data_IF_632484420530
#
_entry.id   IF_632484420530
#
_cell.length_a   1.000
_cell.length_b   1.000
_cell.length_c   1.000
_cell.angle_alpha   90.00
_cell.angle_beta   90.00
_cell.angle_gamma   90.00
#
_symmetry.space_group_name_H-M   'P 1'
#
loop_
_entity.id
_entity.type
_entity.pdbx_description
1 polymer ?
#
# COMPACT_ATOMS: atom_id res chain seq x y z
N UNK A 1 -17.72 -25.34 6.75
CA UNK A 1 -17.13 -24.30 8.42
C UNK A 1 -15.58 -24.37 7.74
N UNK A 2 -14.74 -23.24 8.05
CA UNK A 2 -13.10 -22.80 8.14
C UNK A 2 -12.87 -24.04 9.31
N UNK A 3 -11.31 -24.99 8.67
CA UNK A 3 -10.80 -25.47 9.72
C UNK A 3 -10.06 -25.11 10.48
N UNK A 4 -9.84 -25.43 11.86
CA UNK A 4 -8.82 -24.67 12.82
C UNK A 4 -7.83 -24.29 12.64
N UNK A 5 -7.03 -24.82 11.42
CA UNK A 5 -5.72 -24.49 10.92
C UNK A 5 -5.81 -23.02 9.96
N UNK A 6 -6.94 -23.24 9.23
CA UNK A 6 -7.37 -21.68 8.48
C UNK A 6 -7.88 -20.88 9.44
N UNK A 7 -8.60 -20.90 10.25
CA UNK A 7 -8.73 -19.30 11.68
C UNK A 7 -7.68 -19.27 12.04
N UNK A 8 -6.72 -19.62 12.60
CA UNK A 8 -5.40 -19.82 12.93
C UNK A 8 -4.24 -19.14 11.94
N UNK A 9 -4.06 -19.07 10.80
CA UNK A 9 -3.53 -18.39 9.40
C UNK A 9 -4.46 -17.18 9.85
N UNK A 10 -5.49 -17.41 9.43
CA UNK A 10 -6.65 -15.95 9.36
C UNK A 10 -6.15 -14.56 10.42
N UNK A 11 -6.51 -15.52 11.84
CA UNK A 11 -5.82 -14.61 12.47
C UNK A 11 -4.71 -14.01 12.93
N UNK A 12 -3.27 -14.97 12.70
CA UNK A 12 -1.86 -14.58 13.07
C UNK A 12 -2.03 -13.45 11.83
N UNK A 13 -2.40 -13.56 10.12
CA UNK A 13 -2.55 -12.55 9.57
C UNK A 13 -3.03 -11.12 9.58
N UNK A 14 -4.38 -11.06 10.42
CA UNK A 14 -5.03 -9.96 10.26
C UNK A 14 -4.27 -9.31 11.23
N UNK A 15 -3.62 -9.81 12.58
CA UNK A 15 -2.70 -9.29 13.96
C UNK A 15 -1.66 -9.08 13.24
N UNK A 16 -0.90 -9.24 12.00
CA UNK A 16 0.36 -8.32 11.51
C UNK A 16 -0.02 -6.82 10.45
N UNK A 17 -1.43 -7.16 10.26
CA UNK A 17 -2.33 -5.97 9.28
C UNK A 17 -1.53 -4.46 10.26
N UNK A 18 -0.66 -3.84 9.15
CA UNK A 18 -0.69 -2.46 9.32
C UNK A 18 -1.75 -1.45 9.05
N UNK A 19 -2.58 -0.83 9.60
CA UNK A 19 -3.85 -0.25 9.09
C UNK A 19 -3.26 1.23 8.78
N UNK A 20 -2.73 1.63 9.41
CA UNK A 20 -2.43 3.39 9.40
C UNK A 20 -0.77 3.46 8.31
N UNK A 21 -0.51 2.26 7.46
CA UNK A 21 0.48 2.63 6.31
C UNK A 21 0.14 2.23 4.96
N UNK A 22 -0.46 2.93 4.08
CA UNK A 22 -1.18 2.58 3.30
C UNK A 22 -0.14 2.76 1.71
N UNK A 23 -0.52 2.04 0.48
CA UNK A 23 -0.17 2.38 -0.62
C UNK A 23 -0.88 3.12 -1.48
N UNK A 24 -0.63 4.12 -2.62
CA UNK A 24 -1.33 4.96 -3.47
C UNK A 24 -0.86 4.55 -4.76
N UNK A 25 -1.61 3.78 -5.63
CA UNK A 25 -0.99 4.06 -7.27
C UNK A 25 -1.42 4.84 -8.12
N UNK A 26 -1.17 5.54 -8.87
CA UNK A 26 -1.42 6.70 -9.64
C UNK A 26 -1.10 6.19 -10.57
N UNK A 27 -2.30 6.18 -12.43
CA UNK A 27 -2.03 6.08 -13.36
C UNK A 27 -1.28 4.77 -13.51
N UNK A 28 -1.35 3.65 -12.86
CA UNK A 28 -0.89 1.94 -13.11
C UNK A 28 -1.79 1.77 -13.79
N UNK A 29 -1.75 1.71 -15.27
CA UNK A 29 -2.57 1.05 -16.03
C UNK A 29 -2.29 -0.95 -16.23
N UNK A 30 -0.83 -0.88 -16.40
CA UNK A 30 -0.13 -2.34 -16.74
C UNK A 30 -0.91 -3.65 -15.41
N UNK A 31 -1.62 -4.40 -15.74
CA UNK A 31 -2.06 -5.35 -14.73
C UNK A 31 -0.90 -6.04 -14.43
N UNK A 32 0.39 -6.41 -14.80
CA UNK A 32 1.32 -7.04 -14.34
C UNK A 32 1.94 -6.45 -13.15
N UNK A 33 2.16 -5.45 -13.20
CA UNK A 33 2.82 -4.05 -12.21
C UNK A 33 1.51 -4.21 -11.07
N UNK A 34 0.20 -3.79 -11.34
CA UNK A 34 -0.28 -3.76 -10.15
C UNK A 34 -0.49 -4.68 -9.47
N UNK A 35 -0.58 -6.20 -10.04
CA UNK A 35 -0.52 -7.73 -9.49
C UNK A 35 0.46 -7.89 -8.61
N UNK A 36 1.92 -7.53 -9.06
CA UNK A 36 2.87 -7.84 -8.24
C UNK A 36 3.09 -6.97 -6.98
N UNK A 37 2.87 -5.54 -7.22
CA UNK A 37 2.51 -4.49 -6.27
C UNK A 37 1.59 -5.07 -5.05
N UNK A 38 0.39 -5.08 -5.48
CA UNK A 38 -0.75 -6.19 -4.53
C UNK A 38 -0.23 -7.17 -3.23
N UNK A 39 0.84 -8.19 -4.72
CA UNK A 39 1.27 -9.47 -4.30
C UNK A 39 2.25 -8.81 -3.03
N UNK A 40 3.35 -7.51 -3.46
CA UNK A 40 3.69 -7.10 -2.30
C UNK A 40 3.22 -6.44 -0.99
N UNK A 41 2.68 -5.69 -1.11
CA UNK A 41 1.65 -5.16 -0.21
C UNK A 41 1.37 -5.89 0.63
N UNK A 42 0.20 -6.92 0.15
CA UNK A 42 0.01 -7.98 0.71
C UNK A 42 1.32 -8.97 1.83
N UNK A 43 2.47 -9.40 1.17
CA UNK A 43 3.32 -9.68 2.06
C UNK A 43 4.08 -8.78 2.51
N UNK A 44 4.07 -7.63 2.51
CA UNK A 44 4.61 -6.21 3.66
C UNK A 44 3.26 -6.00 4.59
N UNK A 45 2.38 -6.78 4.74
CA UNK A 45 1.01 -6.51 6.03
C UNK A 45 0.42 -5.58 5.43
N UNK A 46 0.71 -4.44 4.63
CA UNK A 46 -0.46 -3.24 4.11
C UNK A 46 -1.94 -4.07 3.59
N UNK A 47 -2.63 -3.89 4.58
CA UNK A 47 -4.42 -3.48 4.32
C UNK A 47 -5.09 -3.26 3.59
N UNK A 48 -4.69 -1.69 3.45
CA UNK A 48 -5.40 -0.55 2.76
C UNK A 48 -4.52 -0.21 1.01
N UNK A 49 -4.80 -0.54 -0.30
CA UNK A 49 -4.60 0.10 -1.06
C UNK A 49 -5.60 1.03 -2.06
N UNK A 50 -4.55 2.37 -2.03
CA UNK A 50 -5.64 2.85 -3.15
C UNK A 50 -5.49 3.03 -4.80
N UNK A 51 -5.98 2.99 -5.30
CA UNK A 51 -5.96 3.21 -6.78
C UNK A 51 -6.32 4.90 -7.21
N UNK A 52 -5.76 5.69 -8.19
CA UNK A 52 -6.21 7.10 -8.63
C UNK A 52 -6.07 6.35 -10.40
N UNK A 53 -7.12 6.01 -10.67
CA UNK A 53 -7.47 5.64 -12.13
C UNK A 53 -8.60 6.83 -12.98
N UNK A 54 -8.24 7.66 -13.71
CA UNK A 54 -9.50 8.34 -14.36
C UNK A 54 -10.18 7.57 -15.40
N UNK A 55 -9.80 6.30 -15.32
CA UNK A 55 -10.53 5.27 -16.07
C UNK A 55 -10.59 3.80 -14.98
N UNK A 56 -11.34 3.86 -14.30
CA UNK A 56 -11.36 3.04 -13.07
C UNK A 56 -12.27 1.15 -13.73
N UNK A 57 -12.50 1.26 -14.89
CA UNK A 57 -12.78 0.03 -15.56
C UNK A 57 -11.91 -0.45 -16.22
N UNK A 58 -10.99 0.19 -16.38
CA UNK A 58 -9.68 -0.41 -17.56
C UNK A 58 -8.86 -1.61 -16.56
N UNK A 59 -9.02 -1.20 -14.86
CA UNK A 59 -8.40 -1.52 -13.88
C UNK A 59 -8.74 -3.12 -13.54
N UNK A 60 -7.77 -4.00 -14.44
CA UNK A 60 -8.00 -5.48 -14.60
C UNK A 60 -7.00 -6.05 -14.15
N UNK A 61 -7.10 -6.44 -12.87
CA UNK A 61 -6.19 -7.43 -11.97
C UNK A 61 -5.97 -8.67 -12.32
N UNK A 62 -4.98 -8.51 -12.70
CA UNK A 62 -4.28 -10.60 -13.10
C UNK A 62 -4.27 -11.56 -11.79
N UNK A 63 -5.45 -12.19 -11.62
CA UNK A 63 -5.72 -13.16 -10.53
C UNK A 63 -4.21 -14.24 -10.59
N UNK A 64 -4.13 -14.39 -11.70
CA UNK A 64 -2.40 -15.21 -11.66
C UNK A 64 -1.30 -14.72 -11.37
N UNK A 65 -1.52 -13.09 -11.23
CA UNK A 65 -0.31 -12.60 -11.04
C UNK A 65 -0.13 -12.44 -9.48
N UNK A 66 -1.40 -12.06 -9.20
CA UNK A 66 -1.59 -11.24 -7.75
C UNK A 66 -1.48 -12.42 -6.40
N UNK A 67 -1.67 -13.72 -7.65
CA UNK A 67 -1.89 -14.97 -6.38
C UNK A 67 -2.98 -14.92 -5.81
N UNK A 68 -4.36 -14.04 -6.25
CA UNK A 68 -5.55 -13.43 -4.91
C UNK A 68 -4.84 -12.97 -4.16
N UNK A 69 -3.64 -12.06 -4.09
CA UNK A 69 -2.92 -11.20 -3.12
C UNK A 69 -4.76 -10.57 -3.07
N UNK A 70 -5.30 -9.47 -3.84
CA UNK A 70 -6.55 -8.76 -3.69
C UNK A 70 -7.04 -8.94 -2.78
N UNK A 71 -7.86 -10.58 -2.25
CA UNK A 71 -8.92 -10.99 -1.43
C UNK A 71 -8.32 -10.34 -0.07
N UNK A 72 -6.93 -9.99 0.82
CA UNK A 72 -6.55 -9.84 1.37
C UNK A 72 -6.28 -8.70 2.15
N UNK A 73 -6.70 -7.40 1.05
CA UNK A 73 -6.57 -6.25 1.15
C UNK A 73 -7.90 -5.39 1.21
N UNK A 74 -7.67 -4.68 1.83
CA UNK A 74 -8.90 -3.33 1.35
C UNK A 74 -8.63 -2.61 0.36
N UNK A 75 -9.37 -2.84 -1.12
CA UNK A 75 -8.49 -2.03 -1.99
C UNK A 75 -9.74 -0.72 -2.66
N UNK A 76 -9.52 0.48 -2.57
CA UNK A 76 -10.32 1.75 -2.93
C UNK A 76 -9.59 2.06 -4.38
N UNK A 77 -10.92 2.73 -5.56
CA UNK A 77 -10.48 3.09 -6.45
C UNK A 77 -11.11 4.82 -6.62
N UNK A 78 -10.77 5.80 -6.85
CA UNK A 78 -10.93 7.07 -7.20
C UNK A 78 -10.48 7.69 -8.44
N UNK A 79 -11.25 8.37 -8.94
CA UNK A 79 -11.01 8.91 -9.97
C UNK A 79 -10.29 10.12 -10.61
N UNK A 80 -9.81 10.54 -9.23
CA UNK A 80 -8.39 11.81 -9.49
C UNK A 80 -7.73 11.83 -7.76
N UNK A 81 -6.71 12.76 -7.97
CA UNK A 81 -5.93 12.71 -6.72
C UNK A 81 -6.99 13.30 -6.01
N UNK A 82 -7.49 14.61 -6.35
CA UNK A 82 -8.31 15.29 -5.69
C UNK A 82 -9.55 14.54 -5.11
N UNK A 83 -10.50 13.20 -4.84
CA UNK A 83 -11.09 12.17 -4.62
C UNK A 83 -10.33 11.68 -3.40
N UNK A 84 -9.12 11.56 -3.31
CA UNK A 84 -8.26 10.35 -2.62
C UNK A 84 -7.55 11.09 -1.56
N UNK A 85 -6.73 11.90 -1.52
CA UNK A 85 -5.75 12.60 -0.92
C UNK A 85 -5.90 13.49 -0.02
N UNK A 86 -7.23 14.42 -0.15
CA UNK A 86 -7.60 15.15 0.59
C UNK A 86 -7.92 14.37 2.39
N UNK A 87 -8.60 13.34 1.60
CA UNK A 87 -9.01 12.61 2.81
C UNK A 87 -7.81 11.74 3.43
N UNK A 88 -7.24 11.35 2.73
CA UNK A 88 -6.02 11.10 3.11
C UNK A 88 -5.35 11.52 4.71
N UNK A 89 -5.29 12.78 4.43
CA UNK A 89 -4.73 14.05 5.25
C UNK A 89 -5.60 14.43 6.18
N UNK A 90 -7.09 13.92 6.20
CA UNK A 90 -7.86 14.33 7.37
C UNK A 90 -8.05 13.15 8.13
N UNK A 91 -7.41 11.93 7.65
CA UNK A 91 -7.63 10.47 8.60
C UNK A 91 -6.54 11.10 9.06
N UNK A 92 -5.24 12.01 9.27
CA UNK A 92 -4.08 12.05 9.68
C UNK A 92 -2.89 11.39 9.52
N UNK A 93 -3.17 10.74 7.71
CA UNK A 93 -1.83 10.51 7.29
C UNK A 93 -0.81 11.62 6.64
N UNK A 94 0.52 10.94 6.89
CA UNK A 94 1.97 11.85 6.38
C UNK A 94 1.68 11.53 4.59
N UNK A 95 1.58 12.32 3.72
CA UNK A 95 1.72 11.63 2.43
C UNK A 95 3.41 11.76 2.06
N UNK A 96 3.54 10.82 1.20
CA UNK A 96 4.85 10.95 0.68
C UNK A 96 4.70 10.56 -0.85
N UNK A 97 5.32 11.34 -1.37
CA UNK A 97 4.93 11.06 -3.05
C UNK A 97 6.58 10.84 -3.53
N UNK A 98 6.60 9.32 -3.99
CA UNK A 98 7.84 8.77 -4.93
C UNK A 98 8.08 9.92 -6.21
N UNK A 99 9.21 10.24 -5.66
CA UNK A 99 10.00 11.40 -7.38
C UNK A 99 11.33 11.45 -7.13
N UNK A 100 12.08 11.82 -8.59
CA UNK A 100 13.10 11.83 -8.41
C UNK A 100 13.82 13.11 -8.52
N UNK A 101 13.45 13.71 -7.51
CA UNK A 101 13.54 15.88 -7.60
C UNK A 101 15.01 15.65 -6.60
N UNK A 102 15.86 17.00 -6.79
CA UNK A 102 17.37 16.41 -6.32
C UNK A 102 16.84 17.23 -4.69
N UNK A 103 15.64 17.93 -4.46
CA UNK A 103 15.44 17.87 -2.63
C UNK A 103 14.26 17.10 -2.13
N UNK A 104 14.69 15.17 -2.69
CA UNK A 104 13.77 14.32 -2.08
C UNK A 104 14.51 13.73 -1.12
N UNK A 105 14.07 13.70 -0.05
CA UNK A 105 14.85 12.75 0.86
C UNK A 105 14.58 11.16 0.64
N UNK A 106 16.06 10.69 1.04
CA UNK A 106 15.93 9.54 0.78
C UNK A 106 15.35 8.10 1.81
N UNK A 107 14.82 7.39 0.90
CA UNK A 107 13.48 6.42 1.81
C UNK A 107 13.67 6.26 3.09
N UNK A 108 15.44 6.09 3.04
CA UNK A 108 15.63 5.60 4.65
C UNK A 108 15.75 6.26 5.63
N UNK A 109 15.45 7.78 5.61
CA UNK A 109 15.92 8.64 6.34
C UNK A 109 14.00 9.35 6.70
N UNK A 110 13.41 8.79 6.42
CA UNK A 110 12.04 9.03 6.60
C UNK A 110 11.81 7.95 7.69
N UNK A 111 10.47 8.58 8.58
CA UNK A 111 10.22 8.25 9.66
C UNK A 111 8.39 7.43 9.35
N UNK A 112 8.61 6.20 9.30
CA UNK A 112 7.30 5.02 8.75
C UNK A 112 6.77 4.69 9.89
N UNK A 113 7.29 5.26 10.96
CA UNK A 113 6.38 4.56 12.38
C UNK A 113 5.22 5.50 12.74
N UNK A 114 4.91 6.41 11.71
CA UNK A 114 3.79 7.03 11.78
C UNK A 114 2.93 6.69 10.86
N UNK A 115 1.47 7.78 10.88
CA UNK A 115 0.50 7.01 10.02
C UNK A 115 1.20 7.63 8.61
N UNK A 116 1.00 6.87 7.39
CA UNK A 116 1.91 7.28 6.64
C UNK A 116 1.02 6.19 4.84
N UNK A 117 0.99 7.31 4.16
CA UNK A 117 0.32 7.15 2.60
C UNK A 117 1.61 7.35 1.62
N UNK A 118 1.92 6.32 0.85
CA UNK A 118 2.91 6.73 0.10
C UNK A 118 2.38 6.42 -1.66
N UNK A 119 2.37 7.79 -2.20
CA UNK A 119 2.34 7.60 -3.75
C UNK A 119 3.34 6.88 -4.57
N UNK A 120 2.84 6.12 -5.32
CA UNK A 120 4.05 5.73 -6.63
C UNK A 120 3.13 5.96 -7.88
N UNK A 121 3.70 6.60 -8.50
CA UNK A 121 3.58 6.87 -10.07
C UNK A 121 3.50 5.68 -11.18
N UNK A 122 2.98 6.02 -12.14
CA UNK A 122 3.32 4.43 -12.97
C UNK A 122 4.75 5.00 -14.19
N UNK A 123 5.21 4.14 -14.52
CA UNK A 123 6.50 3.88 -14.89
C UNK A 123 6.88 4.94 -16.14
N UNK A 124 5.49 5.26 -17.14
CA UNK A 124 5.39 6.09 -18.42
C UNK A 124 5.45 7.78 -17.40
N UNK A 125 4.79 7.64 -16.71
CA UNK A 125 4.14 9.20 -16.25
C UNK A 125 4.64 10.00 -14.99
N UNK A 126 5.04 8.36 -14.76
CA UNK A 126 5.00 9.10 -12.51
C UNK A 126 4.00 9.57 -11.86
N UNK A 127 3.74 10.09 -11.17
CA UNK A 127 3.78 11.17 -10.05
C UNK A 127 2.55 12.22 -11.05
N UNK A 128 1.55 12.62 -11.11
CA UNK A 128 0.63 14.10 -11.23
C UNK A 128 1.44 14.98 -10.66
N UNK A 129 1.41 16.24 -11.15
CA UNK A 129 1.78 17.61 -10.52
C UNK A 129 1.03 17.61 -9.42
N UNK A 130 -0.61 17.30 -9.80
CA UNK A 130 -1.58 17.47 -8.96
C UNK A 130 -1.44 16.53 -7.72
N UNK A 131 -1.07 15.59 -7.54
CA UNK A 131 -1.07 14.73 -6.20
C UNK A 131 0.85 14.68 -5.81
N UNK A 132 1.49 15.46 -6.69
CA UNK A 132 2.60 16.38 -5.92
C UNK A 132 2.10 17.38 -5.04
N UNK A 133 1.36 18.31 -5.58
CA UNK A 133 0.66 19.45 -4.86
C UNK A 133 -0.02 18.79 -3.10
N UNK A 134 -0.98 17.41 -3.06
CA UNK A 134 -0.97 17.22 -1.52
C UNK A 134 0.39 16.51 -1.32
N UNK A 135 1.30 16.72 -1.37
CA UNK A 135 2.64 15.29 -1.22
C UNK A 135 3.22 16.35 0.36
N UNK A 136 3.43 15.56 1.82
CA UNK A 136 3.77 16.45 2.80
C UNK A 136 5.50 16.52 2.15
N UNK A 137 5.91 15.35 1.77
CA UNK A 137 6.87 15.21 1.34
C UNK A 137 7.66 14.43 0.05
N UNK A 138 8.64 14.73 -0.54
CA UNK A 138 9.01 13.64 -1.83
C UNK A 138 10.14 12.81 -1.30
N UNK A 139 9.98 11.78 -1.30
CA UNK A 139 10.92 10.51 -1.26
C UNK A 139 11.47 10.20 -2.39
N UNK A 140 12.99 9.96 -2.52
CA UNK A 140 13.55 9.37 -3.59
C UNK A 140 14.39 7.54 -2.88
N UNK A 141 14.51 6.66 -3.77
CA UNK A 141 15.37 5.93 -3.60
C UNK A 141 16.62 6.20 -4.37
N UNK A 142 17.88 5.67 -3.82
CA UNK A 142 18.85 6.77 -4.59
C UNK A 142 19.79 5.77 -5.48
N UNK A 143 19.80 6.35 -6.38
CA UNK A 143 20.53 5.39 -8.02
C UNK A 143 21.99 5.54 -8.16
N UNK A 144 22.76 4.79 -8.10
CA UNK A 144 24.73 4.55 -7.96
C UNK A 144 24.95 3.98 -9.61
N UNK A 145 23.98 3.96 -10.26
CA UNK A 145 24.05 3.72 -11.33
C UNK A 145 23.66 4.11 -12.79
N UNK A 146 23.61 3.68 -13.86
CA UNK A 146 23.47 4.12 -15.28
C UNK A 146 22.19 4.45 -15.68
N UNK A 147 21.16 3.77 -14.64
CA UNK A 147 19.66 3.39 -14.66
C UNK A 147 18.96 4.78 -13.42
N UNK A 148 17.91 5.71 -13.68
CA UNK A 148 17.32 6.49 -13.24
C UNK A 148 15.99 6.32 -12.69
N UNK A 149 15.58 4.86 -12.82
CA UNK A 149 14.57 4.45 -12.18
C UNK A 149 14.59 2.77 -11.84
N UNK A 150 13.94 2.54 -11.03
CA UNK A 150 13.84 0.81 -10.69
C UNK A 150 11.89 0.64 -11.43
N UNK A 151 11.98 -0.90 -11.70
CA UNK A 151 10.53 -1.28 -11.56
C UNK A 151 9.81 -0.83 -10.34
N UNK A 152 8.53 -0.21 -10.45
CA UNK A 152 7.34 -0.21 -9.56
C UNK A 152 7.29 -0.81 -8.92
N UNK A 153 7.32 -2.34 -8.86
CA UNK A 153 7.08 -3.04 -7.85
C UNK A 153 8.65 -3.35 -6.75
N UNK A 154 9.40 -3.21 -7.73
CA UNK A 154 10.61 -3.01 -6.76
C UNK A 154 10.69 -1.64 -5.77
N UNK A 155 10.63 -0.70 -6.42
CA UNK A 155 10.43 0.29 -5.76
C UNK A 155 9.49 0.39 -4.31
N UNK A 156 7.93 -0.30 -4.69
CA UNK A 156 7.48 -0.43 -3.57
C UNK A 156 7.80 -1.45 -2.60
N UNK A 157 8.68 -2.14 -2.90
CA UNK A 157 9.05 -3.76 -2.17
C UNK A 157 10.18 -2.65 -1.31
N UNK A 158 11.32 -2.06 -1.84
CA UNK A 158 11.66 -1.18 -1.04
C UNK A 158 11.91 -0.80 0.17
N UNK A 159 10.61 0.18 -0.42
CA UNK A 159 10.43 1.32 0.78
C UNK A 159 9.06 0.39 1.84
N UNK A 160 8.26 -0.44 1.26
CA UNK A 160 7.46 -1.19 2.20
C UNK A 160 8.24 -1.82 3.53
N UNK A 161 9.20 -2.41 2.51
CA UNK A 161 10.66 -3.45 3.91
C UNK A 161 11.33 -2.74 4.70
N UNK A 162 11.81 -1.24 4.54
CA UNK A 162 12.26 -0.33 5.39
C UNK A 162 11.55 0.04 5.97
N UNK A 163 10.02 0.31 5.83
CA UNK A 163 9.10 0.70 6.87
C UNK A 163 8.37 -0.20 7.96
N UNK A 164 8.70 -1.75 7.30
CA UNK A 164 8.46 -3.20 7.89
C UNK A 164 9.65 -3.20 9.18
N UNK A 165 10.75 -2.79 8.59
CA UNK A 165 11.95 -2.91 9.65
C UNK A 165 12.04 -1.55 10.84
N UNK A 166 11.57 -0.62 10.56
CA UNK A 166 11.21 0.07 11.07
C UNK A 166 10.23 0.12 12.53
N UNK A 167 9.25 -0.62 12.06
CA UNK A 167 7.76 -0.95 12.83
C UNK A 167 8.26 -2.32 13.38
N UNK A 168 8.85 -3.34 13.19
CA UNK A 168 9.16 -4.13 13.81
C UNK A 168 10.14 -3.65 15.13
N UNK A 169 11.08 -2.41 14.72
CA UNK A 169 12.03 -2.21 16.05
C UNK A 169 10.89 -1.40 16.57
N UNK A 170 10.09 -1.14 16.69
CA UNK A 170 9.15 -0.31 17.66
C UNK A 170 7.86 -1.21 18.39
N UNK A 171 8.61 -2.81 18.10
CA UNK A 171 7.45 -3.53 18.77
C UNK A 171 5.63 -3.75 17.95
N UNK A 172 5.74 -3.23 16.46
CA UNK A 172 4.40 -3.12 16.00
C UNK A 172 3.43 -4.61 15.99
N UNK A 173 4.61 -5.33 15.85
CA UNK A 173 4.23 -6.67 15.59
C UNK A 173 4.05 -7.49 16.74
N UNK A 174 3.87 -7.10 18.00
CA UNK A 174 3.41 -7.91 19.00
C UNK A 174 2.29 -8.22 19.27
N UNK A 175 1.24 -7.22 18.87
CA UNK A 175 0.12 -7.75 18.86
C UNK A 175 -0.82 -7.25 18.02
N UNK A 176 -2.47 -7.10 17.31
CA UNK A 176 -2.93 -6.97 16.69
C UNK A 176 -3.55 -5.11 16.48
N UNK A 177 -2.98 -4.56 15.46
CA UNK A 177 -3.21 -2.98 15.54
C UNK A 177 -4.33 -2.78 14.78
N UNK A 178 -5.17 -3.40 14.59
CA UNK A 178 -6.96 -2.95 13.54
C UNK A 178 -7.69 -3.00 15.29
N UNK A 179 -8.28 -1.68 14.84
CA UNK A 179 -9.46 -1.55 15.83
C UNK A 179 -10.39 -2.95 15.70
N UNK A 180 -10.86 -3.21 17.06
CA UNK A 180 -12.03 -4.90 17.35
C UNK A 180 -12.57 -4.96 16.53
N UNK A 181 -13.53 -3.94 15.86
CA UNK A 181 -14.29 -4.18 15.21
C UNK A 181 -13.74 -4.20 13.93
N UNK A 182 -13.10 -3.94 13.34
CA UNK A 182 -12.86 -4.00 11.80
C UNK A 182 -12.09 -5.61 11.79
N UNK A 183 -11.26 -5.80 13.31
CA UNK A 183 -10.61 -7.14 12.92
C UNK A 183 -11.65 -8.49 12.86
N UNK A 184 -12.72 -8.17 13.40
CA UNK A 184 -13.87 -9.27 13.27
C UNK A 184 -14.53 -9.41 12.22
N UNK A 185 -14.81 -7.75 11.52
CA UNK A 185 -15.39 -8.09 10.16
C UNK A 185 -14.24 -8.37 8.77
N UNK A 186 -13.28 -8.54 9.18
CA UNK A 186 -12.36 -8.59 8.45
C UNK A 186 -12.01 -10.30 8.87
N UNK A 187 -11.92 -10.96 9.67
CA UNK A 187 -11.94 -12.05 9.86
C UNK A 187 -13.35 -12.64 9.38
N UNK A 188 -14.76 -12.42 9.51
CA UNK A 188 -16.02 -12.90 8.91
C UNK A 188 -15.85 -12.59 7.25
N UNK A 189 -15.34 -12.01 6.60
CA UNK A 189 -14.38 -11.86 5.51
C UNK A 189 -14.01 -12.60 4.79
N UNK A 190 -12.67 -12.91 5.12
CA UNK A 190 -11.52 -13.93 5.10
C UNK A 190 -12.01 -15.20 5.06
N UNK A 191 -12.81 -15.44 6.29
CA UNK A 191 -12.83 -16.74 6.52
C UNK A 191 -14.57 -17.71 5.52
N UNK A 192 -15.23 -16.48 4.97
CA UNK A 192 -16.43 -16.44 3.89
C UNK A 192 -17.68 -17.27 5.04
N UNK A 193 -17.52 -16.30 6.04
CA UNK A 193 -18.75 -16.51 7.28
C UNK A 193 -19.92 -15.88 6.27
N UNK A 194 -21.17 -16.05 7.06
CA UNK A 194 -22.13 -14.98 6.90
C UNK A 194 -21.80 -13.91 7.73
N UNK A 195 -22.63 -12.63 7.32
CA UNK A 195 -22.65 -11.26 7.94
C UNK A 195 -24.09 -12.01 9.00
N UNK A 196 -23.66 -10.51 9.76
CA UNK A 196 -24.78 -11.23 11.10
C UNK A 196 -26.08 -10.70 10.87
#
# INVERSE_FOLDING_TARGET
MPTPERIAKVTRVLSLRQPDLRVVLEGVTIAHNASAVIRTCDAAGILNLDLISPNPELLRFNEAISTRADKWLEIAVHGSPAECLPRLKEEGYTILATHLQNEAVPYADIDYTKPTAIIFGSESEGITGESLAYADKIVRIPMLGMVQSLNLSVSVAIILFEALRQRAARGFFAGPRLPPEDFDRLMKKWLNLPPE
#
